data_IF_979010684202
#
_entry.id   IF_979010684202
#
_cell.length_a   1.000
_cell.length_b   1.000
_cell.length_c   1.000
_cell.angle_alpha   90.00
_cell.angle_beta   90.00
_cell.angle_gamma   90.00
#
_symmetry.space_group_name_H-M   'P 1'
#
loop_
_entity.id
_entity.type
_entity.pdbx_description
1 polymer ?
#
# COMPACT_ATOMS: atom_id res chain seq x y z
N UNK A 1 5.20 -11.01 -16.57
CA UNK A 1 3.89 -11.29 -17.38
C UNK A 1 3.92 -10.24 -18.46
N UNK A 2 3.93 -11.21 -19.68
CA UNK A 2 4.11 -10.19 -21.07
C UNK A 2 2.62 -10.28 -21.86
N UNK A 3 1.71 -8.84 -21.93
CA UNK A 3 1.00 -8.88 -22.27
C UNK A 3 0.84 -8.06 -23.62
N UNK A 4 -0.50 -8.14 -24.46
CA UNK A 4 0.18 -6.89 -25.79
C UNK A 4 -1.66 -6.75 -26.09
N UNK A 5 -1.90 -5.73 -25.70
CA UNK A 5 -2.92 -4.55 -26.30
C UNK A 5 -3.11 -3.75 -27.58
N UNK A 6 -3.89 -3.64 -28.06
CA UNK A 6 -4.13 -2.41 -28.81
C UNK A 6 -5.36 -1.64 -28.33
N UNK A 7 -4.74 0.07 -28.39
CA UNK A 7 -5.13 1.09 -27.55
C UNK A 7 -5.65 1.71 -28.88
N UNK A 8 -7.02 2.40 -28.67
CA UNK A 8 -7.61 3.03 -30.28
C UNK A 8 -8.12 4.25 -29.39
N UNK A 9 -8.18 5.30 -30.03
CA UNK A 9 -9.39 6.48 -29.90
C UNK A 9 -8.80 7.36 -28.06
N UNK A 10 -9.50 7.57 -27.61
CA UNK A 10 -9.34 8.62 -26.89
C UNK A 10 -7.67 8.22 -25.40
N UNK A 11 -7.86 6.82 -24.92
CA UNK A 11 -7.58 6.18 -24.24
C UNK A 11 -5.68 6.22 -25.06
N UNK A 12 -5.64 6.12 -26.14
CA UNK A 12 -4.13 6.02 -26.90
C UNK A 12 -3.65 7.43 -27.15
N UNK A 13 -4.09 8.56 -26.90
CA UNK A 13 -4.39 10.20 -26.73
C UNK A 13 -3.26 10.16 -25.79
N UNK A 14 -4.40 9.62 -24.52
CA UNK A 14 -4.06 10.25 -23.14
C UNK A 14 -2.34 9.68 -23.09
N UNK A 15 -2.56 8.27 -23.62
CA UNK A 15 -0.91 7.81 -23.11
C UNK A 15 -0.23 8.12 -24.01
N UNK A 16 0.04 8.49 -25.22
CA UNK A 16 0.49 9.87 -26.71
C UNK A 16 1.15 11.09 -25.73
N UNK A 17 0.25 11.71 -24.98
CA UNK A 17 0.42 12.77 -24.45
C UNK A 17 1.17 13.09 -23.24
N UNK A 18 1.22 11.62 -22.34
CA UNK A 18 1.62 10.95 -21.40
C UNK A 18 3.70 11.37 -21.44
N UNK A 19 3.51 10.70 -22.72
CA UNK A 19 5.10 10.32 -23.06
C UNK A 19 5.65 11.65 -23.63
N UNK A 20 4.63 12.49 -24.85
CA UNK A 20 5.10 13.63 -24.94
C UNK A 20 5.50 15.30 -23.91
N UNK A 21 4.67 14.83 -22.91
CA UNK A 21 5.00 15.58 -21.85
C UNK A 21 5.73 15.67 -20.76
N UNK A 22 6.30 13.76 -21.54
CA UNK A 22 7.98 13.53 -20.27
C UNK A 22 7.80 13.20 -19.01
N UNK A 23 6.08 13.05 -18.56
CA UNK A 23 5.64 12.30 -17.45
C UNK A 23 5.91 10.99 -17.41
N UNK A 24 6.64 10.36 -18.34
CA UNK A 24 7.14 8.75 -18.92
C UNK A 24 7.77 9.04 -19.56
N UNK A 25 8.39 7.86 -20.21
CA UNK A 25 8.95 7.24 -20.88
C UNK A 25 8.94 6.90 -21.77
N UNK A 26 7.94 5.66 -21.57
CA UNK A 26 6.88 4.83 -22.87
C UNK A 26 5.84 5.07 -22.63
N UNK A 27 5.24 3.88 -23.78
CA UNK A 27 3.38 3.76 -23.38
C UNK A 27 3.72 2.60 -22.25
N UNK A 28 4.38 1.94 -22.30
CA UNK A 28 4.45 0.67 -21.07
C UNK A 28 4.82 1.10 -20.03
N UNK A 29 5.28 2.11 -19.46
CA UNK A 29 5.65 3.20 -18.41
C UNK A 29 4.33 3.69 -17.70
N UNK A 30 3.28 4.54 -19.08
CA UNK A 30 2.33 4.89 -18.84
C UNK A 30 0.74 4.30 -18.20
N UNK A 31 1.13 2.84 -18.63
CA UNK A 31 0.08 1.93 -18.55
C UNK A 31 0.21 0.93 -16.85
N UNK A 32 1.37 1.05 -16.38
CA UNK A 32 2.13 0.88 -15.19
C UNK A 32 1.64 2.13 -14.21
N UNK A 33 1.68 3.28 -14.63
CA UNK A 33 1.25 4.36 -13.86
C UNK A 33 0.08 4.45 -13.87
N UNK A 34 -0.49 4.24 -14.89
CA UNK A 34 -2.80 4.23 -14.41
C UNK A 34 -2.89 2.96 -13.95
N UNK A 35 -2.31 1.69 -13.73
CA UNK A 35 -2.70 0.84 -12.98
C UNK A 35 -2.38 0.83 -11.13
N UNK A 36 -1.10 1.64 -11.16
CA UNK A 36 -1.03 2.14 -9.52
C UNK A 36 -2.13 3.18 -9.29
N UNK A 37 -2.17 3.98 -10.12
CA UNK A 37 -3.34 5.04 -9.79
C UNK A 37 -5.10 4.40 -9.86
N UNK A 38 -4.94 3.57 -10.12
CA UNK A 38 -6.28 2.62 -10.05
C UNK A 38 -6.22 1.86 -8.31
N UNK A 39 -4.91 1.61 -8.03
CA UNK A 39 -4.93 0.66 -6.91
C UNK A 39 -4.94 2.01 -5.56
N UNK A 40 -4.36 2.99 -5.89
CA UNK A 40 -4.09 3.93 -5.13
C UNK A 40 -5.63 4.43 -4.57
N UNK A 41 -6.92 4.77 -5.98
CA UNK A 41 -8.08 4.88 -5.88
C UNK A 41 -9.23 3.92 -5.39
N UNK A 42 -8.53 2.66 -5.77
CA UNK A 42 -9.93 1.88 -5.51
C UNK A 42 -8.97 0.74 -4.49
N UNK A 43 -8.13 0.55 -4.18
CA UNK A 43 -6.85 -0.24 -2.83
C UNK A 43 -7.24 -1.72 -3.08
N UNK A 44 -7.68 -2.02 -4.28
CA UNK A 44 -7.14 -3.12 -4.96
C UNK A 44 -6.47 -4.03 -4.66
N UNK A 45 -5.45 -3.79 -4.26
CA UNK A 45 -4.51 -4.88 -3.50
C UNK A 45 -4.41 -4.88 -1.85
N UNK A 46 -5.02 -3.55 -1.64
CA UNK A 46 -5.26 -3.49 -0.23
C UNK A 46 -5.57 -4.27 0.84
N UNK A 47 -6.85 -4.60 0.05
CA UNK A 47 -7.69 -5.66 1.22
C UNK A 47 -7.32 -6.93 1.30
N UNK A 48 -6.14 -7.25 0.53
CA UNK A 48 -5.48 -8.82 0.96
C UNK A 48 -4.11 -8.59 1.37
N UNK A 49 -3.47 -7.10 1.85
CA UNK A 49 -2.26 -7.03 2.36
C UNK A 49 -2.93 -6.75 3.72
N UNK A 50 -3.36 -8.31 4.55
CA UNK A 50 -3.52 -8.45 5.78
C UNK A 50 -2.72 -7.41 6.59
N UNK A 51 -2.29 -6.03 6.85
CA UNK A 51 -1.29 -5.62 7.86
C UNK A 51 -2.15 -4.82 8.44
N UNK A 52 -3.32 -3.91 7.84
CA UNK A 52 -3.87 -2.58 8.76
C UNK A 52 -5.14 -3.31 9.54
N UNK A 53 -5.92 -4.33 8.99
CA UNK A 53 -6.89 -4.39 9.85
C UNK A 53 -6.53 -5.61 11.31
N UNK A 54 -5.93 -6.63 10.99
CA UNK A 54 -5.37 -7.49 11.68
C UNK A 54 -4.37 -6.58 12.63
N UNK A 55 -3.17 -6.04 12.44
CA UNK A 55 -3.01 -5.23 12.99
C UNK A 55 -3.68 -4.31 14.01
N UNK A 56 -4.69 -3.59 13.70
CA UNK A 56 -5.59 -3.17 14.13
C UNK A 56 -6.37 -4.10 15.10
N UNK A 57 -6.70 -5.34 14.97
CA UNK A 57 -7.15 -5.90 15.69
C UNK A 57 -6.16 -6.69 16.91
N UNK A 58 -5.43 -6.41 16.59
CA UNK A 58 -4.14 -7.14 17.68
C UNK A 58 -3.86 -6.28 18.69
N UNK A 59 -4.46 -5.04 18.03
CA UNK A 59 -4.02 -3.69 19.03
C UNK A 59 -4.57 -3.81 19.76
N UNK A 60 -6.34 -3.41 19.61
CA UNK A 60 -7.24 -3.74 20.45
C UNK A 60 -7.26 -4.63 21.01
N UNK A 61 -6.80 -6.31 20.77
CA UNK A 61 -6.40 -6.99 21.90
C UNK A 61 -5.82 -7.25 22.67
N UNK A 62 -4.59 -6.09 22.49
CA UNK A 62 -3.57 -6.02 23.32
C UNK A 62 -3.57 -4.90 24.20
N UNK A 63 -4.62 -3.97 24.20
CA UNK A 63 -4.62 -3.00 24.96
C UNK A 63 -6.10 -3.40 25.96
N UNK A 64 -7.15 -4.49 25.49
CA UNK A 64 -7.68 -4.99 26.51
C UNK A 64 -7.01 -6.07 27.66
N UNK A 65 -5.99 -6.85 27.12
CA UNK A 65 -5.10 -7.75 28.31
C UNK A 65 -4.67 -6.87 29.14
N UNK A 66 -3.86 -5.75 28.73
CA UNK A 66 -3.21 -4.32 29.31
C UNK A 66 -4.02 -4.16 30.64
N UNK A 67 -5.42 -3.26 29.83
CA UNK A 67 -6.54 -3.35 30.57
C UNK A 67 -6.86 -4.13 31.54
N UNK A 68 -6.90 -5.48 31.30
CA UNK A 68 -7.29 -6.58 32.47
C UNK A 68 -6.28 -6.97 33.16
N UNK A 69 -5.20 -6.24 33.02
CA UNK A 69 -3.66 -6.57 33.69
C UNK A 69 -3.36 -7.79 33.72
N UNK A 70 -3.39 -8.45 32.30
CA UNK A 70 -2.90 -9.78 32.11
C UNK A 70 -1.53 -9.25 31.65
N UNK A 71 -1.32 -8.14 30.72
CA UNK A 71 0.61 -8.04 30.23
C UNK A 71 1.04 -7.43 31.39
N UNK A 72 1.99 -7.50 31.13
CA UNK A 72 3.35 -6.83 31.94
C UNK A 72 3.12 -5.78 31.13
N UNK A 73 3.60 -4.36 31.76
CA UNK A 73 3.74 -3.23 31.19
C UNK A 73 5.44 -2.93 31.90
N UNK A 74 6.10 -2.19 31.15
CA UNK A 74 7.48 -1.56 31.71
C UNK A 74 7.48 -0.16 31.20
N UNK A 75 7.86 0.27 32.03
CA UNK A 75 8.06 2.08 31.50
C UNK A 75 9.39 1.77 30.68
N UNK A 76 9.67 3.27 29.58
CA UNK A 76 10.49 2.79 28.64
C UNK A 76 11.89 2.99 29.18
N UNK A 77 12.41 3.56 30.20
CA UNK A 77 13.37 3.24 30.88
C UNK A 77 14.14 2.10 31.40
N UNK A 78 13.09 1.27 31.72
CA UNK A 78 13.40 0.05 31.59
C UNK A 78 13.64 -1.32 30.66
N UNK A 79 13.21 -1.04 29.80
CA UNK A 79 12.96 -1.65 28.08
C UNK A 79 14.49 -1.28 27.58
N UNK A 80 15.69 -0.01 28.03
CA UNK A 80 16.53 -0.51 27.22
C UNK A 80 17.45 -1.24 27.92
N UNK A 81 17.34 -1.51 29.23
CA UNK A 81 17.78 -2.51 29.85
C UNK A 81 17.87 -3.97 29.20
N UNK A 82 16.59 -4.30 29.10
CA UNK A 82 16.01 -5.36 28.71
C UNK A 82 15.93 -6.33 27.33
N UNK A 83 16.69 -5.15 26.12
CA UNK A 83 16.51 -5.42 24.74
C UNK A 83 17.93 -5.18 24.49
N UNK A 84 19.15 -5.48 25.37
CA UNK A 84 20.55 -5.83 24.95
C UNK A 84 20.81 -7.46 25.92
#
# INVERSE_FOLDING_TARGET
MNITMRFDGYVEQIIDEAVKKGIVKTKAEALRLGVLQLNEKYHLISQNLSGDEEDLSLAIRIDERIKAGKEKTYPESKLKTLLR
#
